data_IF_769148625762
#
_entry.id   IF_769148625762
#
_cell.length_a   1.000
_cell.length_b   1.000
_cell.length_c   1.000
_cell.angle_alpha   90.00
_cell.angle_beta   90.00
_cell.angle_gamma   90.00
#
_symmetry.space_group_name_H-M   'P 1'
#
loop_
_entity.id
_entity.type
_entity.pdbx_description
1 polymer ?
#
# COMPACT_ATOMS: atom_id res chain seq x y z
N UNK A 1 25.60 0.58 8.99
CA UNK A 1 24.48 1.14 7.88
C UNK A 1 23.34 1.47 8.69
N UNK A 2 23.17 2.80 8.31
CA UNK A 2 21.58 3.24 8.73
C UNK A 2 21.02 3.54 7.50
N UNK A 3 19.94 2.78 7.61
CA UNK A 3 18.96 2.83 6.48
C UNK A 3 18.25 3.61 6.93
N UNK A 4 18.04 5.09 5.73
CA UNK A 4 17.29 6.26 5.91
C UNK A 4 15.97 5.92 4.76
N UNK A 5 15.08 5.53 5.74
CA UNK A 5 13.63 5.11 5.01
C UNK A 5 13.01 6.41 4.67
N UNK A 6 13.40 7.95 4.85
CA UNK A 6 13.03 8.93 4.64
C UNK A 6 12.75 9.02 3.10
N UNK A 7 13.92 8.33 2.05
CA UNK A 7 14.37 8.80 0.99
C UNK A 7 13.82 7.70 -0.05
N UNK A 8 12.89 7.12 -0.05
CA UNK A 8 12.29 6.02 -1.02
C UNK A 8 10.59 7.01 -1.09
N UNK A 9 11.09 6.99 -2.72
CA UNK A 9 10.26 7.82 -3.84
C UNK A 9 8.82 7.42 -3.39
N UNK A 10 8.32 5.77 -3.58
CA UNK A 10 7.17 5.42 -2.94
C UNK A 10 6.20 5.92 -1.74
N UNK A 11 7.53 5.90 -1.20
CA UNK A 11 6.58 6.55 0.18
C UNK A 11 5.57 7.94 0.29
N UNK A 12 6.66 8.62 -0.39
CA UNK A 12 6.47 10.26 -0.76
C UNK A 12 5.02 10.09 -1.71
N UNK A 13 4.99 9.02 -2.62
CA UNK A 13 4.00 9.18 -3.72
C UNK A 13 2.96 8.81 -2.83
N UNK A 14 2.47 7.56 -1.86
CA UNK A 14 1.51 7.42 -0.97
C UNK A 14 1.00 8.41 -0.24
N UNK A 15 2.11 9.33 0.52
CA UNK A 15 1.38 10.23 1.04
C UNK A 15 0.78 11.04 0.22
N UNK A 16 1.41 11.53 -0.73
CA UNK A 16 0.79 12.84 -1.46
C UNK A 16 0.13 12.55 -2.50
N UNK A 17 -1.17 11.41 -1.99
CA UNK A 17 -2.60 11.01 -2.39
C UNK A 17 -3.29 10.95 -1.27
N UNK A 18 -2.50 11.07 -0.09
CA UNK A 18 -3.47 11.64 1.12
C UNK A 18 -4.19 12.78 0.72
N UNK A 19 -5.78 12.85 1.00
CA UNK A 19 -6.61 14.40 0.64
C UNK A 19 -6.07 15.16 2.23
N UNK A 20 -5.47 16.21 1.71
CA UNK A 20 -4.76 17.18 2.52
C UNK A 20 -5.96 17.38 3.47
N UNK A 21 -7.02 17.48 3.48
CA UNK A 21 -8.22 17.31 4.80
C UNK A 21 -7.92 16.58 5.59
N UNK A 22 -7.38 15.46 5.96
CA UNK A 22 -7.06 14.69 7.34
C UNK A 22 -5.48 15.56 8.18
N UNK A 23 -4.82 16.59 7.28
CA UNK A 23 -3.63 16.71 8.32
C UNK A 23 -3.49 18.40 8.37
N UNK A 24 -4.63 18.97 8.38
CA UNK A 24 -4.75 20.28 8.92
C UNK A 24 -6.58 20.68 9.70
N UNK A 25 -5.94 19.63 10.63
CA UNK A 25 -6.89 20.56 11.88
C UNK A 25 -6.46 21.01 12.81
N UNK A 26 -6.53 22.36 12.59
CA UNK A 26 -6.71 23.97 13.56
C UNK A 26 -5.92 24.82 13.34
N UNK A 27 -6.63 25.76 12.04
CA UNK A 27 -7.06 27.05 11.83
C UNK A 27 -8.40 27.64 11.37
N UNK A 28 -8.67 28.58 12.43
CA UNK A 28 -9.86 29.24 12.70
C UNK A 28 -10.41 29.80 11.47
N UNK A 29 -11.62 29.45 10.58
CA UNK A 29 -12.65 29.53 10.04
C UNK A 29 -13.14 31.12 9.55
N UNK A 30 -12.65 31.79 8.94
CA UNK A 30 -13.25 33.04 9.02
C UNK A 30 -14.67 32.93 8.63
N UNK A 31 -15.91 33.60 10.06
CA UNK A 31 -17.22 34.03 10.09
C UNK A 31 -17.49 34.32 8.47
N UNK A 32 -17.84 34.00 7.80
CA UNK A 32 -19.08 33.69 6.63
C UNK A 32 -20.66 33.63 6.69
N UNK A 33 -21.02 34.24 7.40
CA UNK A 33 -22.18 34.81 7.39
C UNK A 33 -22.94 34.89 6.05
N UNK A 34 -23.82 34.42 5.20
CA UNK A 34 -24.96 34.27 4.04
C UNK A 34 -24.07 32.61 3.08
N UNK A 35 -24.49 31.82 3.07
CA UNK A 35 -25.05 30.87 2.23
C UNK A 35 -26.68 30.49 2.29
N UNK A 36 -27.37 31.62 1.65
CA UNK A 36 -28.88 30.68 1.68
C UNK A 36 -28.78 29.60 0.95
N UNK A 37 -29.70 28.49 1.33
CA UNK A 37 -29.91 27.28 0.72
C UNK A 37 -30.19 27.21 -0.72
N UNK A 38 -30.07 26.74 -1.45
CA UNK A 38 -30.49 26.30 -2.87
C UNK A 38 -30.23 24.80 -2.86
N UNK A 39 -30.89 23.76 -2.43
CA UNK A 39 -30.97 22.87 -2.57
C UNK A 39 -30.72 21.87 -4.22
N UNK A 40 -30.05 20.73 -4.50
CA UNK A 40 -29.45 20.75 -6.12
C UNK A 40 -27.99 20.62 -5.66
N UNK A 41 -27.87 18.59 -5.28
CA UNK A 41 -26.85 18.01 -5.08
C UNK A 41 -26.11 18.59 -6.35
N UNK A 42 -24.78 19.06 -5.88
CA UNK A 42 -23.99 19.61 -6.58
C UNK A 42 -22.69 18.39 -7.29
N UNK A 43 -22.36 18.91 -8.37
CA UNK A 43 -21.66 18.13 -9.01
C UNK A 43 -20.16 17.76 -8.89
N UNK A 44 -20.10 18.42 -7.91
CA UNK A 44 -18.40 18.72 -7.29
C UNK A 44 -18.34 17.60 -5.92
N UNK A 45 -19.25 17.17 -5.24
CA UNK A 45 -18.93 16.19 -3.90
C UNK A 45 -17.59 15.49 -4.18
N UNK A 46 -16.52 16.06 -3.29
CA UNK A 46 -15.33 15.66 -3.76
C UNK A 46 -15.47 14.12 -3.12
N UNK A 47 -16.13 13.59 -2.15
CA UNK A 47 -16.34 12.15 -2.16
C UNK A 47 -17.23 11.29 -3.61
N UNK A 48 -17.26 11.89 -4.19
CA UNK A 48 -18.24 11.07 -5.38
C UNK A 48 -17.49 11.61 -7.06
N UNK A 49 -16.12 12.25 -6.64
CA UNK A 49 -15.33 12.07 -7.18
C UNK A 49 -14.49 11.16 -8.50
N UNK A 50 -14.53 10.94 -9.99
CA UNK A 50 -13.28 9.84 -9.94
C UNK A 50 -12.42 9.57 -9.67
N UNK A 51 -11.62 10.59 -9.07
CA UNK A 51 -10.40 10.70 -8.20
C UNK A 51 -10.54 10.13 -6.99
N UNK A 52 -11.60 10.11 -6.22
CA UNK A 52 -12.01 9.09 -4.95
C UNK A 52 -12.16 7.98 -5.17
N UNK A 53 -12.70 7.55 -6.35
CA UNK A 53 -13.41 5.85 -6.70
C UNK A 53 -11.85 5.77 -6.94
N UNK A 54 -10.95 6.12 -7.44
CA UNK A 54 -9.71 5.61 -8.47
C UNK A 54 -8.77 5.43 -6.72
N UNK A 55 -8.67 6.72 -5.89
CA UNK A 55 -8.30 6.39 -4.71
C UNK A 55 -8.96 5.25 -3.71
N UNK A 56 -9.79 5.08 -3.61
CA UNK A 56 -10.62 3.76 -2.76
C UNK A 56 -9.78 2.63 -3.36
N UNK A 57 -10.21 2.32 -4.65
CA UNK A 57 -9.56 1.30 -5.40
C UNK A 57 -8.33 0.67 -5.13
N UNK A 58 -7.32 2.08 -5.14
CA UNK A 58 -5.70 1.68 -4.97
C UNK A 58 -5.56 1.46 -3.08
N UNK A 59 -6.05 2.31 -2.57
CA UNK A 59 -6.12 1.41 -0.80
C UNK A 59 -6.60 -0.09 -1.01
N UNK A 60 -7.77 0.13 -1.43
CA UNK A 60 -8.42 -1.40 -1.42
C UNK A 60 -6.86 -2.38 -1.97
N UNK A 61 -6.56 -2.65 -3.04
CA UNK A 61 -5.44 -2.83 -3.92
C UNK A 61 -4.23 -3.02 -2.79
N UNK A 62 -3.62 -1.99 -2.09
CA UNK A 62 -2.64 -2.09 -0.94
C UNK A 62 -3.03 -3.10 -0.04
N UNK A 63 -3.92 -2.67 0.61
CA UNK A 63 -4.28 -3.37 1.88
C UNK A 63 -4.27 -5.18 1.48
N UNK A 64 -4.76 -5.37 0.20
CA UNK A 64 -5.04 -6.87 -0.07
C UNK A 64 -3.91 -7.18 -0.46
N UNK A 65 -3.11 -6.90 -1.12
CA UNK A 65 -1.61 -7.01 -1.70
C UNK A 65 -0.90 -7.22 -0.09
N UNK A 66 -1.03 -6.52 0.57
CA UNK A 66 0.08 -6.47 1.97
C UNK A 66 -0.67 -7.36 2.81
N UNK A 67 -2.10 -7.96 2.87
CA UNK A 67 -2.77 -9.28 3.29
C UNK A 67 -2.15 -10.52 2.96
N UNK A 68 -1.99 -10.38 1.79
CA UNK A 68 -1.28 -11.69 1.54
C UNK A 68 0.19 -11.90 1.71
N UNK A 69 0.96 -10.57 1.48
CA UNK A 69 2.50 -10.43 1.80
C UNK A 69 2.38 -10.99 3.27
N UNK A 70 1.96 -10.70 4.41
CA UNK A 70 1.97 -10.67 5.78
C UNK A 70 1.56 -11.95 5.86
N UNK A 71 0.61 -12.74 5.45
CA UNK A 71 0.29 -13.99 6.13
C UNK A 71 0.91 -15.19 5.73
N UNK A 72 1.86 -15.31 4.25
CA UNK A 72 2.83 -15.98 3.85
C UNK A 72 4.37 -15.72 4.99
N UNK A 73 4.42 -14.28 5.32
CA UNK A 73 5.82 -13.82 5.92
C UNK A 73 5.44 -14.52 7.41
N UNK A 74 4.08 -14.36 8.06
CA UNK A 74 3.71 -15.25 9.73
C UNK A 74 4.26 -16.47 9.20
N UNK A 75 3.61 -16.98 8.54
CA UNK A 75 3.68 -18.46 8.17
C UNK A 75 5.43 -18.97 8.27
N UNK A 76 6.11 -17.77 7.33
CA UNK A 76 7.70 -18.38 7.70
C UNK A 76 8.07 -17.96 8.59
N UNK A 77 7.85 -17.06 9.42
CA UNK A 77 8.44 -17.30 10.61
C UNK A 77 8.06 -18.09 11.85
N UNK A 78 6.62 -18.10 12.18
CA UNK A 78 6.69 -19.33 12.84
C UNK A 78 7.00 -20.65 12.62
N UNK A 79 7.74 -21.45 11.35
CA UNK A 79 8.41 -22.22 10.31
C UNK A 79 9.48 -22.13 11.34
N UNK A 80 10.27 -20.53 11.01
CA UNK A 80 11.35 -20.36 11.47
C UNK A 80 11.99 -20.79 13.23
N UNK A 81 10.97 -20.24 14.41
CA UNK A 81 10.77 -20.56 15.50
C UNK A 81 10.31 -21.94 15.25
N UNK A 82 9.79 -22.72 15.04
CA UNK A 82 9.36 -24.17 15.12
C UNK A 82 10.75 -24.80 15.14
N UNK A 83 11.89 -24.52 13.75
CA UNK A 83 12.74 -25.04 13.76
C UNK A 83 14.13 -25.04 14.94
N UNK A 84 14.26 -23.85 14.70
CA UNK A 84 15.19 -23.30 15.75
C UNK A 84 14.82 -24.23 17.10
N UNK A 85 13.51 -24.12 17.69
CA UNK A 85 13.39 -24.77 18.56
C UNK A 85 13.76 -26.39 18.35
N UNK A 86 13.42 -26.68 17.73
CA UNK A 86 14.04 -28.19 17.10
C UNK A 86 15.30 -28.75 17.44
N UNK A 87 15.91 -27.70 16.75
CA UNK A 87 17.65 -27.87 16.70
C UNK A 87 18.25 -27.66 17.94
N UNK A 88 17.19 -26.57 19.09
CA UNK A 88 17.67 -26.64 20.58
C UNK A 88 17.99 -28.13 21.42
N UNK A 89 15.95 -28.61 20.90
CA UNK A 89 15.69 -29.65 21.30
C UNK A 89 16.81 -30.97 21.16
N UNK A 90 16.87 -30.73 19.69
CA UNK A 90 17.88 -32.07 18.91
C UNK A 90 19.62 -32.31 19.70
N UNK A 91 19.76 -31.32 20.30
CA UNK A 91 21.18 -30.64 20.84
C UNK A 91 21.25 -30.95 22.79
N UNK A 92 20.09 -30.83 23.04
CA UNK A 92 19.96 -31.04 24.86
C UNK A 92 19.47 -32.35 24.48
N UNK A 93 19.31 -33.41 23.61
CA UNK A 93 18.38 -35.14 24.00
C UNK A 93 19.34 -35.94 24.64
N UNK A 94 20.58 -35.27 24.70
CA UNK A 94 22.01 -36.57 24.99
C UNK A 94 22.86 -35.91 26.01
N UNK A 95 22.64 -37.02 26.94
CA UNK A 95 23.58 -35.99 28.58
C UNK A 95 25.04 -35.93 28.48
N UNK A 96 25.71 -35.87 26.87
CA UNK A 96 26.72 -35.28 26.27
C UNK A 96 26.33 -34.66 25.42
N UNK A 97 26.68 -33.37 25.59
CA UNK A 97 26.49 -32.08 24.72
C UNK A 97 27.77 -32.51 23.36
N UNK A 98 27.30 -33.40 22.00
CA UNK A 98 28.55 -33.32 21.07
C UNK A 98 28.53 -32.25 20.20
N UNK A 99 29.55 -30.91 20.26
CA UNK A 99 30.15 -29.95 19.52
C UNK A 99 29.77 -30.17 17.84
N UNK A 100 29.69 -31.41 17.40
CA UNK A 100 29.64 -31.50 16.10
C UNK A 100 27.78 -31.93 15.82
N UNK A 101 27.38 -32.17 16.76
CA UNK A 101 26.02 -32.37 16.66
C UNK A 101 25.56 -31.00 16.54
N UNK A 102 25.46 -29.76 17.67
CA UNK A 102 25.29 -28.62 17.56
C UNK A 102 25.70 -28.15 16.77
N UNK A 103 27.00 -27.73 16.05
CA UNK A 103 27.00 -26.77 14.73
C UNK A 103 26.61 -27.60 13.82
N UNK A 104 26.14 -29.16 13.86
CA UNK A 104 25.03 -29.38 12.10
C UNK A 104 23.91 -28.36 12.29
N UNK A 105 23.52 -29.24 13.15
CA UNK A 105 22.06 -28.20 13.66
C UNK A 105 22.00 -26.86 13.51
N UNK A 106 22.82 -26.04 13.81
CA UNK A 106 22.73 -24.22 13.64
C UNK A 106 23.60 -23.80 12.18
N UNK A 107 24.00 -25.34 11.40
CA UNK A 107 24.25 -24.46 9.82
C UNK A 107 23.11 -25.43 9.21
N UNK A 108 22.30 -25.74 8.99
CA UNK A 108 20.94 -26.71 8.99
C UNK A 108 20.03 -25.53 9.02
N UNK A 109 19.52 -24.92 10.44
CA UNK A 109 18.67 -23.94 10.72
C UNK A 109 19.16 -22.69 9.97
N UNK A 110 20.27 -21.85 10.19
CA UNK A 110 21.05 -21.02 9.22
C UNK A 110 20.74 -21.17 7.63
N UNK A 111 20.94 -22.21 7.25
CA UNK A 111 20.39 -22.17 5.52
C UNK A 111 19.17 -22.48 5.09
N UNK A 112 18.42 -23.11 6.06
CA UNK A 112 17.04 -22.71 6.32
C UNK A 112 16.65 -20.93 6.45
N UNK A 113 17.12 -20.44 6.92
CA UNK A 113 16.73 -19.32 7.61
C UNK A 113 17.05 -18.42 6.60
N UNK A 114 17.92 -18.31 5.82
CA UNK A 114 18.73 -17.52 4.69
C UNK A 114 17.76 -18.14 3.13
N UNK A 115 17.22 -19.09 3.31
CA UNK A 115 16.34 -19.68 2.15
C UNK A 115 15.14 -18.89 2.30
N UNK A 116 14.12 -19.12 3.93
CA UNK A 116 13.10 -18.04 3.89
C UNK A 116 13.07 -16.60 3.64
N UNK A 117 14.34 -16.26 3.84
CA UNK A 117 14.00 -14.79 4.00
C UNK A 117 14.42 -14.09 2.53
N UNK A 118 15.10 -15.31 1.24
CA UNK A 118 15.26 -15.00 0.53
C UNK A 118 13.65 -15.16 -0.56
N UNK A 119 12.69 -16.07 0.15
CA UNK A 119 11.28 -16.06 -0.40
C UNK A 119 10.56 -15.29 0.06
N UNK A 120 10.82 -14.27 1.54
CA UNK A 120 10.58 -12.82 2.26
C UNK A 120 10.34 -11.62 1.14
N UNK A 121 11.92 -12.06 0.35
CA UNK A 121 12.59 -10.48 0.05
C UNK A 121 11.64 -10.69 -1.33
N UNK A 122 11.50 -11.98 -1.82
CA UNK A 122 10.91 -11.88 -3.90
C UNK A 122 9.93 -11.69 -3.48
N UNK A 123 8.96 -12.18 -2.55
CA UNK A 123 7.11 -11.65 -2.50
C UNK A 123 7.17 -10.39 -1.87
N UNK A 124 8.02 -9.82 -1.02
CA UNK A 124 7.91 -8.12 -0.48
C UNK A 124 8.10 -7.84 -1.72
N UNK A 125 9.21 -7.61 -2.61
CA UNK A 125 9.30 -7.32 -3.93
C UNK A 125 8.42 -7.19 -4.94
N UNK A 126 7.91 -8.49 -5.42
CA UNK A 126 6.31 -8.84 -6.07
C UNK A 126 5.28 -8.34 -5.68
N UNK A 127 5.09 -8.07 -4.59
CA UNK A 127 4.19 -7.60 -3.97
C UNK A 127 4.43 -5.91 -3.99
N UNK A 128 4.89 -4.95 -4.07
CA UNK A 128 5.81 -4.04 -4.87
C UNK A 128 5.47 -3.34 -6.28
N UNK A 129 5.86 -4.65 -6.36
CA UNK A 129 6.03 -4.40 -8.31
C UNK A 129 4.19 -4.21 -8.39
N UNK A 130 3.42 -5.22 -8.04
CA UNK A 130 2.22 -5.29 -8.71
C UNK A 130 1.11 -4.10 -7.96
N UNK A 131 1.89 -3.61 -6.91
CA UNK A 131 1.27 -2.13 -6.40
C UNK A 131 1.51 -0.87 -7.47
N UNK A 132 2.72 -1.25 -7.86
CA UNK A 132 3.53 -0.20 -8.51
C UNK A 132 2.77 -0.46 -10.36
N UNK A 133 2.79 -1.58 -10.37
CA UNK A 133 1.99 -1.76 -11.85
C UNK A 133 -0.29 -0.96 -11.76
N UNK A 134 -0.30 -1.39 -10.82
CA UNK A 134 -1.67 -1.13 -10.83
C UNK A 134 -1.57 0.48 -10.58
N UNK A 135 -1.00 1.25 -9.38
CA UNK A 135 -0.78 2.39 -9.61
C UNK A 135 -0.86 3.06 -10.65
N UNK A 136 0.36 2.80 -11.65
CA UNK A 136 0.22 3.41 -12.90
C UNK A 136 -0.55 3.29 -13.84
N UNK A 137 -1.63 2.06 -13.84
CA UNK A 137 -2.63 1.61 -14.43
C UNK A 137 -4.17 2.63 -13.93
N UNK A 138 -4.28 2.71 -12.89
CA UNK A 138 -5.46 3.27 -12.61
C UNK A 138 -5.24 5.08 -12.25
N UNK A 139 -3.90 5.18 -12.25
CA UNK A 139 -3.63 6.67 -12.55
C UNK A 139 -3.79 7.48 -14.44
N UNK A 140 -3.37 6.69 -14.78
CA UNK A 140 -3.88 6.59 -16.71
C UNK A 140 -5.58 6.40 -17.03
N UNK A 141 -5.83 5.93 -16.38
CA UNK A 141 -7.24 5.62 -16.45
C UNK A 141 -7.97 6.81 -16.15
N UNK A 142 -7.66 7.41 -14.58
CA UNK A 142 -8.40 8.28 -13.65
C UNK A 142 -7.77 10.08 -14.97
N UNK A 143 -6.94 9.64 -15.51
CA UNK A 143 -6.50 10.77 -16.41
C UNK A 143 -7.39 10.67 -17.67
N UNK A 144 -7.49 9.66 -18.44
CA UNK A 144 -8.61 9.51 -19.22
C UNK A 144 -9.77 9.98 -19.12
N UNK A 145 -10.49 9.37 -18.21
CA UNK A 145 -11.97 10.16 -17.92
C UNK A 145 -11.95 11.30 -17.08
N UNK A 146 -10.97 11.84 -16.82
CA UNK A 146 -11.02 13.58 -16.56
C UNK A 146 -10.62 13.87 -17.82
N UNK A 147 -10.10 13.95 -18.89
CA UNK A 147 -9.66 14.18 -20.02
C UNK A 147 -11.53 14.60 -21.12
N UNK A 148 -12.13 13.00 -20.91
CA UNK A 148 -13.41 12.60 -21.72
C UNK A 148 -14.51 13.70 -20.63
N UNK A 149 -14.56 13.92 -19.66
CA UNK A 149 -15.75 14.82 -18.95
C UNK A 149 -15.09 16.33 -19.03
N UNK A 150 -14.17 16.74 -18.87
CA UNK A 150 -13.60 18.37 -19.67
C UNK A 150 -14.35 17.71 -21.15
N UNK A 151 -13.97 17.00 -22.07
CA UNK A 151 -14.28 17.49 -23.26
C UNK A 151 -15.95 16.95 -23.74
N UNK A 152 -16.71 16.44 -22.78
CA UNK A 152 -17.96 16.56 -22.68
C UNK A 152 -18.45 17.89 -21.83
N UNK A 153 -17.97 17.92 -21.08
CA UNK A 153 -18.19 19.50 -20.75
C UNK A 153 -18.21 20.79 -21.59
N UNK A 154 -17.25 20.86 -22.32
CA UNK A 154 -17.01 22.29 -23.44
C UNK A 154 -18.12 21.92 -24.42
N UNK A 155 -18.69 20.60 -25.28
CA UNK A 155 -19.69 20.41 -26.39
C UNK A 155 -20.76 20.54 -25.87
N UNK A 156 -21.06 20.56 -24.57
CA UNK A 156 -22.23 20.73 -23.84
C UNK A 156 -22.51 22.40 -23.71
N UNK A 157 -21.21 22.74 -23.71
CA UNK A 157 -21.21 24.49 -23.09
C UNK A 157 -21.61 25.04 -24.98
N UNK A 158 -21.19 24.40 -25.58
CA UNK A 158 -20.80 25.02 -27.07
C UNK A 158 -22.66 24.63 -27.77
N UNK A 159 -23.03 23.73 -27.22
CA UNK A 159 -24.86 23.45 -27.44
C UNK A 159 -25.37 24.36 -26.73
N UNK A 160 -25.20 25.33 -25.49
CA UNK A 160 -25.86 26.40 -24.88
C UNK A 160 -25.31 27.59 -25.02
N UNK A 161 -24.49 27.81 -26.37
CA UNK A 161 -23.91 29.06 -26.64
C UNK A 161 -24.42 29.23 -28.13
N UNK A 162 -25.29 29.23 -29.13
CA UNK A 162 -26.29 29.29 -29.98
C UNK A 162 -26.48 30.13 -29.92
N UNK A 163 -26.06 31.03 -30.76
CA UNK A 163 -26.62 32.55 -31.16
C UNK A 163 -28.12 32.47 -31.11
N UNK A 164 -29.06 33.07 -30.99
CA UNK A 164 -30.33 33.79 -31.60
C UNK A 164 -29.74 35.20 -32.23
#
# INVERSE_FOLDING_TARGET
MDIDVGQSPGIAILLSFVPKIYMEGGEEMPNSNKRQAVGGGMPWDPLNSPQMTHFIRMQKLLLSETEKYSSEWFRRRCEAAATATRAVTETASGGVIDPLVVSRALIDWQRGSMQRLNEDFRDYLGMMNRCAQRMVEEESEAITETIEDVAKATKSTRAHSSPV
#
